data_IF_953216094831
#
_entry.id   IF_953216094831
#
_cell.length_a   1.000
_cell.length_b   1.000
_cell.length_c   1.000
_cell.angle_alpha   90.00
_cell.angle_beta   90.00
_cell.angle_gamma   90.00
#
_symmetry.space_group_name_H-M   'P 1'
#
loop_
_entity.id
_entity.type
_entity.pdbx_description
1 polymer ?
#
# COMPACT_ATOMS: atom_id res chain seq x y z
N UNK A 1 -9.43 35.52 5.76
CA UNK A 1 -9.28 34.36 6.15
C UNK A 1 -9.38 33.15 4.84
N UNK A 2 -11.11 33.52 4.76
CA UNK A 2 -11.46 32.24 3.85
C UNK A 2 -10.89 32.56 2.28
N UNK A 3 -10.71 33.58 1.48
CA UNK A 3 -9.72 34.23 0.30
C UNK A 3 -8.62 33.49 0.69
N UNK A 4 -7.59 33.38 1.51
CA UNK A 4 -6.26 33.01 1.89
C UNK A 4 -6.75 31.66 1.76
N UNK A 5 -7.12 30.95 2.82
CA UNK A 5 -7.46 29.30 2.58
C UNK A 5 -7.60 28.65 0.95
N UNK A 6 -8.96 29.60 0.45
CA UNK A 6 -9.26 28.95 -0.77
C UNK A 6 -7.74 29.41 -1.80
N UNK A 7 -7.07 30.34 -1.93
CA UNK A 7 -6.05 30.54 -2.39
C UNK A 7 -5.15 29.42 -2.52
N UNK A 8 -4.71 29.55 -0.83
CA UNK A 8 -3.93 28.18 -0.37
C UNK A 8 -4.39 26.84 -0.88
N UNK A 9 -5.33 26.89 -0.96
CA UNK A 9 -6.24 25.47 -1.16
C UNK A 9 -6.08 24.96 -3.19
N UNK A 10 -6.43 26.09 -3.40
CA UNK A 10 -6.22 26.25 -5.40
C UNK A 10 -4.78 26.22 -5.38
N UNK A 11 -4.03 26.88 -4.83
CA UNK A 11 -2.53 26.75 -5.19
C UNK A 11 -1.74 25.32 -4.53
N UNK A 12 -2.24 25.35 -3.87
CA UNK A 12 -1.30 24.25 -2.98
C UNK A 12 -1.87 22.56 -2.85
N UNK A 13 -3.12 22.08 -3.33
CA UNK A 13 -3.71 21.44 -2.89
C UNK A 13 -3.96 21.15 -3.96
N UNK A 14 -5.37 21.85 -4.95
CA UNK A 14 -5.44 21.69 -6.52
C UNK A 14 -4.32 21.92 -7.08
N UNK A 15 -3.12 21.12 -7.23
CA UNK A 15 -1.91 21.10 -8.36
C UNK A 15 -3.45 19.97 -9.25
N UNK A 16 -3.62 20.94 -10.80
CA UNK A 16 -4.50 20.01 -11.63
C UNK A 16 -4.04 18.32 -11.57
N UNK A 17 -5.93 17.54 -10.91
CA UNK A 17 -5.67 16.08 -10.44
C UNK A 17 -4.97 15.68 -12.42
N UNK A 18 -3.75 14.95 -11.93
CA UNK A 18 -3.35 14.59 -13.30
C UNK A 18 -4.02 13.13 -13.52
N UNK A 19 -3.94 12.63 -15.07
CA UNK A 19 -4.47 11.64 -15.38
C UNK A 19 -4.30 10.17 -14.38
N UNK A 20 -3.26 9.97 -13.86
CA UNK A 20 -2.87 8.79 -13.21
C UNK A 20 -3.58 8.79 -12.15
N UNK A 21 -3.43 9.64 -11.14
CA UNK A 21 -3.92 10.29 -9.79
C UNK A 21 -5.72 10.41 -9.95
N UNK A 22 -6.43 10.79 -10.82
CA UNK A 22 -7.86 11.02 -11.84
C UNK A 22 -8.11 9.53 -11.64
N UNK A 23 -7.76 8.42 -12.19
CA UNK A 23 -7.31 6.88 -12.75
C UNK A 23 -7.74 6.20 -10.90
N UNK A 24 -6.84 6.46 -10.71
CA UNK A 24 -6.79 6.29 -9.05
C UNK A 24 -7.97 6.39 -7.78
N UNK A 25 -8.08 8.10 -8.26
CA UNK A 25 -9.00 8.32 -7.02
C UNK A 25 -10.40 7.60 -7.41
N UNK A 26 -10.71 7.55 -8.91
CA UNK A 26 -12.25 7.04 -9.26
C UNK A 26 -12.12 5.67 -8.69
N UNK A 27 -11.08 4.74 -9.37
CA UNK A 27 -11.37 3.91 -8.57
C UNK A 27 -11.37 3.21 -7.09
N UNK A 28 -10.37 4.23 -6.74
CA UNK A 28 -10.35 4.00 -4.84
C UNK A 28 -11.66 4.37 -4.17
N UNK A 29 -12.21 5.21 -4.70
CA UNK A 29 -13.46 6.20 -4.25
C UNK A 29 -14.94 5.31 -4.78
N UNK A 30 -14.99 4.05 -6.13
CA UNK A 30 -15.69 3.34 -6.47
C UNK A 30 -15.89 1.99 -5.61
N UNK A 31 -14.60 1.61 -5.37
CA UNK A 31 -14.67 0.61 -4.97
C UNK A 31 -14.81 0.82 -3.42
N UNK A 32 -14.81 1.24 -3.10
CA UNK A 32 -14.63 1.67 -1.76
C UNK A 32 -15.94 2.19 -1.33
N UNK A 33 -16.60 3.00 -1.95
CA UNK A 33 -18.18 3.68 -1.70
C UNK A 33 -18.93 1.59 -1.87
N UNK A 34 -17.98 1.08 -3.43
CA UNK A 34 -19.13 -0.39 -3.39
C UNK A 34 -19.24 -1.17 -1.83
N UNK A 35 -17.92 -1.26 -1.22
CA UNK A 35 -17.36 -1.68 -0.20
C UNK A 35 -18.42 -1.21 1.36
N UNK A 36 -18.50 -0.02 1.08
CA UNK A 36 -19.33 1.04 2.50
C UNK A 36 -20.40 1.01 1.81
N UNK A 37 -21.01 0.21 0.90
CA UNK A 37 -22.31 -0.11 0.76
C UNK A 37 -22.80 -1.41 1.28
N UNK A 38 -22.15 -1.88 2.64
CA UNK A 38 -22.70 -3.05 2.94
C UNK A 38 -24.08 -3.43 2.80
N UNK A 39 -24.82 -2.35 2.78
CA UNK A 39 -26.41 -2.54 2.52
C UNK A 39 -26.34 -3.40 0.69
N UNK A 40 -25.15 -3.66 0.13
CA UNK A 40 -24.82 -4.39 -1.08
C UNK A 40 -24.69 -5.93 -1.19
N UNK A 41 -23.66 -6.44 0.25
CA UNK A 41 -23.59 -7.46 0.81
C UNK A 41 -24.83 -7.96 2.10
N UNK A 42 -25.61 -7.31 1.88
CA UNK A 42 -26.86 -7.71 2.94
C UNK A 42 -27.69 -7.95 1.81
N UNK A 43 -28.00 -6.88 0.68
CA UNK A 43 -28.85 -7.20 -0.33
C UNK A 43 -28.83 -8.83 -1.43
N UNK A 44 -27.61 -8.69 -1.92
CA UNK A 44 -26.95 -9.33 -3.03
C UNK A 44 -27.25 -10.74 -1.73
N UNK A 45 -26.23 -10.91 -0.99
CA UNK A 45 -25.69 -11.93 -0.09
C UNK A 45 -24.26 -11.79 -0.50
N UNK A 46 -23.29 -11.32 -1.54
CA UNK A 46 -22.31 -11.48 -1.82
C UNK A 46 -21.39 -10.90 -1.20
N UNK A 47 -20.30 -11.22 -0.67
CA UNK A 47 -19.07 -10.40 0.19
C UNK A 47 -18.00 -10.13 -1.18
N UNK A 48 -18.26 -9.00 -0.73
CA UNK A 48 -16.89 -8.39 -2.01
C UNK A 48 -15.67 -8.36 -1.43
N UNK A 49 -15.64 -8.17 -0.01
CA UNK A 49 -14.44 -8.49 0.83
C UNK A 49 -13.58 -9.79 0.71
N UNK A 50 -14.91 -10.40 0.68
CA UNK A 50 -14.14 -12.25 0.51
C UNK A 50 -13.48 -12.25 -0.80
N UNK A 51 -14.26 -11.84 -1.87
CA UNK A 51 -13.64 -11.94 -3.45
C UNK A 51 -12.44 -11.16 -3.35
N UNK A 52 -12.59 -9.93 -3.40
CA UNK A 52 -11.34 -8.81 -4.05
C UNK A 52 -10.19 -8.70 -2.75
N UNK A 53 -10.04 -9.00 -1.41
CA UNK A 53 -9.34 -8.67 -0.83
C UNK A 53 -7.73 -9.87 -1.15
N UNK A 54 -6.82 -9.40 -0.60
CA UNK A 54 -5.50 -10.60 -0.64
C UNK A 54 -5.79 -11.20 0.25
N UNK A 55 -5.76 -12.72 0.29
CA UNK A 55 -5.17 -13.73 1.17
C UNK A 55 -3.73 -13.88 0.81
N UNK A 56 -3.13 -14.51 2.42
CA UNK A 56 -2.24 -14.98 2.31
C UNK A 56 -2.00 -16.01 1.25
N UNK A 57 -0.80 -16.05 0.92
CA UNK A 57 -0.77 -17.62 -0.43
C UNK A 57 -0.93 -18.73 0.34
N UNK A 58 -0.90 -18.73 1.28
CA UNK A 58 -1.13 -20.60 1.82
C UNK A 58 -2.35 -21.09 2.29
N UNK A 59 -3.29 -19.79 1.59
CA UNK A 59 -4.88 -19.99 2.08
C UNK A 59 -5.11 -20.29 0.51
N UNK A 60 -6.56 -21.57 0.87
CA UNK A 60 -7.16 -21.72 -0.66
C UNK A 60 -7.63 -21.12 -0.82
N UNK A 61 -8.02 -19.81 -0.30
CA UNK A 61 -8.99 -18.69 -1.26
C UNK A 61 -7.57 -17.83 -1.92
N UNK A 62 -6.61 -17.45 -1.85
CA UNK A 62 -5.74 -17.01 -2.81
C UNK A 62 -5.69 -17.39 -4.11
N UNK A 63 -6.15 -15.96 -4.59
CA UNK A 63 -6.52 -16.10 -6.57
C UNK A 63 -5.43 -14.78 -7.22
N UNK A 64 -4.44 -15.10 -7.85
CA UNK A 64 -3.87 -14.08 -8.36
C UNK A 64 -4.25 -12.78 -8.51
N UNK A 65 -5.37 -12.83 -9.06
CA UNK A 65 -6.36 -11.31 -9.59
C UNK A 65 -6.24 -10.54 -8.47
N UNK A 66 -6.19 -10.88 -7.03
CA UNK A 66 -6.59 -10.65 -5.49
C UNK A 66 -5.17 -9.83 -5.80
N UNK A 67 -3.92 -9.75 -6.13
CA UNK A 67 -2.51 -8.95 -6.13
C UNK A 67 -2.88 -7.66 -6.46
N UNK A 68 -3.79 -7.37 -7.83
CA UNK A 68 -4.27 -5.91 -8.32
C UNK A 68 -5.54 -5.72 -7.55
N UNK A 69 -6.54 -6.29 -7.04
CA UNK A 69 -7.69 -5.68 -6.43
C UNK A 69 -7.75 -5.72 -4.82
N UNK A 70 -6.89 -5.99 -3.89
CA UNK A 70 -6.96 -5.73 -2.75
C UNK A 70 -6.26 -4.47 -2.29
N UNK A 71 -5.57 -3.68 -2.98
CA UNK A 71 -5.38 -1.91 -2.72
C UNK A 71 -6.43 -1.43 -3.15
N UNK A 72 -7.37 -1.61 -3.82
CA UNK A 72 -8.33 -1.03 -4.34
C UNK A 72 -9.90 -1.45 -3.13
N UNK A 73 -9.68 -2.42 -2.07
CA UNK A 73 -10.95 -2.71 -1.09
C UNK A 73 -10.31 -2.08 -0.02
N UNK A 74 -11.18 -1.47 0.88
CA UNK A 74 -10.88 -1.31 2.33
C UNK A 74 -12.00 -1.52 3.35
N UNK A 75 -11.46 -1.62 4.58
CA UNK A 75 -11.90 -1.94 5.67
C UNK A 75 -12.58 -1.01 5.83
N UNK A 76 -14.41 -1.63 6.40
CA UNK A 76 -15.63 -1.09 6.50
C UNK A 76 -15.24 0.18 7.70
N UNK A 77 -14.44 0.53 8.03
CA UNK A 77 -13.19 2.04 8.62
C UNK A 77 -13.52 3.07 7.62
N UNK A 78 -14.70 3.99 7.84
CA UNK A 78 -14.35 4.99 6.93
C UNK A 78 -13.47 5.79 7.07
N UNK A 79 -12.98 6.28 7.65
CA UNK A 79 -11.54 7.06 8.01
C UNK A 79 -10.42 5.81 7.42
N UNK A 80 -10.03 4.38 7.22
CA UNK A 80 -9.31 4.03 5.99
C UNK A 80 -9.12 4.80 4.63
N UNK A 81 -10.60 4.82 4.61
CA UNK A 81 -10.44 5.21 2.69
C UNK A 81 -10.20 6.57 2.82
N UNK A 82 -10.60 7.17 3.93
CA UNK A 82 -10.87 8.74 4.03
C UNK A 82 -9.02 9.21 3.99
N UNK A 83 -8.48 8.34 4.60
CA UNK A 83 -6.98 8.32 4.48
C UNK A 83 -6.30 8.03 3.45
N UNK A 84 -6.24 7.15 2.72
CA UNK A 84 -5.92 6.40 1.92
C UNK A 84 -6.19 7.89 0.51
N UNK A 85 -7.42 8.19 0.45
CA UNK A 85 -7.81 9.66 -0.65
C UNK A 85 -7.22 10.49 -0.11
N UNK A 86 -6.87 10.72 1.11
CA UNK A 86 -5.97 12.14 1.60
C UNK A 86 -5.08 12.11 1.11
N UNK A 87 -3.96 10.73 1.39
CA UNK A 87 -2.43 10.81 0.96
C UNK A 87 -2.40 10.75 -0.53
N UNK A 88 -2.60 10.06 -1.26
CA UNK A 88 -3.06 10.00 -2.70
C UNK A 88 -3.53 11.11 -3.41
N UNK A 89 -4.12 11.79 -2.81
CA UNK A 89 -4.41 13.53 -2.89
C UNK A 89 -3.23 14.70 -2.90
N UNK A 90 -2.51 14.63 -1.62
CA UNK A 90 -1.24 15.23 -1.41
C UNK A 90 -0.32 14.70 -2.01
N UNK A 91 0.33 13.28 -2.14
CA UNK A 91 1.53 13.06 -2.25
C UNK A 91 1.58 12.97 -4.30
N UNK A 92 0.84 11.98 -4.84
CA UNK A 92 0.59 11.22 -6.31
C UNK A 92 0.83 12.49 -7.34
N UNK A 93 0.06 13.46 -7.35
CA UNK A 93 0.15 14.45 -8.40
C UNK A 93 1.11 15.12 -8.29
N UNK A 94 1.76 15.09 -7.26
CA UNK A 94 3.53 15.95 -7.81
C UNK A 94 4.57 15.09 -7.92
N UNK A 95 4.49 13.24 -7.43
CA UNK A 95 5.26 11.83 -8.13
C UNK A 95 4.83 11.76 -9.53
N UNK A 96 3.94 11.93 -9.92
CA UNK A 96 3.41 11.19 -11.49
C UNK A 96 3.88 13.06 -12.54
N UNK A 97 3.74 14.05 -12.24
CA UNK A 97 3.78 15.22 -12.63
C UNK A 97 5.97 14.95 -13.05
N UNK A 98 6.39 14.46 -12.28
CA UNK A 98 8.14 14.34 -12.27
C UNK A 98 8.51 13.37 -12.68
N UNK A 99 7.49 11.83 -12.55
CA UNK A 99 7.97 10.76 -13.30
C UNK A 99 7.20 10.55 -14.60
N UNK A 100 6.21 10.91 -14.26
CA UNK A 100 5.22 10.41 -15.95
C UNK A 100 4.33 9.58 -15.52
N UNK A 101 2.68 9.17 -16.42
CA UNK A 101 2.17 8.47 -16.18
C UNK A 101 2.27 6.77 -15.74
N UNK A 102 3.30 6.71 -17.23
CA UNK A 102 3.13 5.48 -16.81
C UNK A 102 3.95 4.84 -15.26
N UNK A 103 5.33 5.83 -15.29
CA UNK A 103 6.58 5.27 -14.34
C UNK A 103 5.08 5.39 -12.53
N UNK A 104 4.87 6.45 -13.01
CA UNK A 104 3.62 6.45 -11.71
C UNK A 104 2.49 5.20 -11.16
N UNK A 105 2.05 4.54 -11.97
CA UNK A 105 1.26 3.59 -12.30
C UNK A 105 2.24 2.67 -11.56
N UNK A 106 3.12 2.25 -12.42
CA UNK A 106 3.91 0.51 -12.42
C UNK A 106 4.64 1.17 -10.86
N UNK A 107 5.47 2.21 -10.31
CA UNK A 107 5.61 2.78 -8.73
C UNK A 107 4.55 2.66 -8.38
N UNK A 108 3.01 2.61 -8.40
CA UNK A 108 2.07 2.36 -7.21
C UNK A 108 1.83 1.14 -7.32
N UNK A 109 1.97 0.25 -8.01
CA UNK A 109 1.58 -1.36 -8.29
C UNK A 109 2.89 -2.09 -7.51
N UNK A 110 4.32 -1.17 -7.74
CA UNK A 110 5.11 -2.34 -7.41
C UNK A 110 5.18 -2.14 -5.58
N UNK A 111 4.97 -1.26 -5.24
CA UNK A 111 5.06 -0.33 -4.10
C UNK A 111 3.97 -1.12 -2.95
N UNK A 112 2.83 -1.53 -3.97
CA UNK A 112 1.52 -2.51 -3.39
C UNK A 112 2.26 -3.58 -2.96
N UNK A 113 2.84 -4.42 -4.37
CA UNK A 113 2.95 -5.65 -4.40
C UNK A 113 4.58 -6.57 -3.35
N UNK A 114 5.21 -5.07 -3.15
CA UNK A 114 6.10 -5.43 -2.33
C UNK A 114 5.84 -5.34 -0.59
N UNK A 115 4.67 -4.36 -0.87
CA UNK A 115 4.32 -4.25 0.68
C UNK A 115 3.01 -5.49 1.19
N UNK A 116 2.52 -6.29 -0.31
CA UNK A 116 1.80 -7.41 0.20
C UNK A 116 2.60 -8.59 0.43
N UNK A 117 4.27 -8.76 -0.62
CA UNK A 117 5.08 -9.70 -0.04
C UNK A 117 5.56 -9.38 1.46
N UNK A 118 5.49 -8.59 2.22
CA UNK A 118 6.17 -8.27 3.15
C UNK A 118 4.92 -8.74 4.57
N UNK A 119 3.79 -8.26 4.50
CA UNK A 119 2.60 -8.86 5.12
C UNK A 119 2.69 -10.25 4.64
N UNK A 120 2.58 -11.08 3.52
CA UNK A 120 2.09 -12.49 3.78
C UNK A 120 3.43 -13.17 4.44
N UNK A 121 4.64 -12.81 4.33
CA UNK A 121 6.03 -12.99 5.76
C UNK A 121 5.92 -12.96 6.52
N UNK A 122 5.13 -12.11 7.26
CA UNK A 122 4.67 -11.45 8.57
C UNK A 122 3.46 -12.58 8.92
N UNK A 123 2.46 -12.89 8.21
CA UNK A 123 1.43 -13.91 8.60
C UNK A 123 2.10 -15.41 8.39
N UNK A 124 2.71 -15.44 7.54
CA UNK A 124 3.57 -16.61 7.59
C UNK A 124 3.84 -17.26 9.13
N UNK A 125 4.97 -16.28 9.18
CA UNK A 125 5.86 -16.82 10.54
C UNK A 125 4.78 -16.26 12.13
N UNK A 126 3.81 -15.61 11.98
CA UNK A 126 2.99 -15.40 12.92
C UNK A 126 1.88 -16.93 12.86
N UNK A 127 1.70 -17.22 11.89
CA UNK A 127 1.14 -18.18 11.98
C UNK A 127 1.72 -19.89 12.26
N UNK A 128 3.14 -19.87 12.28
CA UNK A 128 3.75 -20.74 12.44
C UNK A 128 3.21 -20.84 14.08
N UNK A 129 4.20 -19.48 14.42
CA UNK A 129 4.38 -19.28 16.08
C UNK A 129 2.83 -19.49 16.87
N UNK A 130 1.68 -19.03 16.23
CA UNK A 130 0.76 -19.19 17.04
C UNK A 130 0.05 -21.13 16.61
N UNK A 131 0.43 -21.47 15.55
CA UNK A 131 0.24 -23.25 15.32
C UNK A 131 1.00 -23.83 16.35
N UNK A 132 1.95 -23.43 16.87
CA UNK A 132 2.78 -23.95 17.93
C UNK A 132 2.04 -23.59 19.28
N UNK A 133 1.64 -22.48 19.66
CA UNK A 133 0.82 -21.87 21.11
C UNK A 133 -0.62 -23.00 20.66
N UNK A 134 -1.36 -22.97 19.99
CA UNK A 134 -2.18 -23.57 19.71
C UNK A 134 -2.12 -25.27 19.94
N UNK A 135 -1.29 -26.08 19.62
CA UNK A 135 -0.51 -27.60 19.71
C UNK A 135 -0.46 -27.41 21.56
N UNK A 136 0.35 -26.23 22.50
CA UNK A 136 0.43 -26.35 23.36
C UNK A 136 -0.92 -26.12 24.38
N UNK A 137 -2.24 -25.68 23.79
CA UNK A 137 -3.66 -25.95 24.41
C UNK A 137 -3.88 -27.22 24.31
N UNK A 138 -3.38 -28.29 23.34
CA UNK A 138 -3.85 -29.23 23.28
C UNK A 138 -5.25 -29.44 22.46
N UNK A 139 -4.89 -28.52 21.37
CA UNK A 139 -5.96 -28.54 20.51
C UNK A 139 -4.75 -28.43 18.61
N UNK A 140 -5.22 -29.65 17.95
CA UNK A 140 -4.85 -29.33 16.82
C UNK A 140 -5.55 -28.51 15.80
N UNK A 141 -4.64 -27.59 14.97
CA UNK A 141 -5.01 -26.43 14.27
C UNK A 141 -5.68 -26.92 13.09
N UNK A 142 -5.73 -28.52 12.02
CA UNK A 142 -6.21 -28.69 10.98
C UNK A 142 -8.07 -29.00 11.92
N UNK A 143 -7.98 -28.95 12.88
CA UNK A 143 -9.23 -29.21 13.84
C UNK A 143 -10.12 -27.81 13.88
N UNK A 144 -9.39 -26.91 13.75
CA UNK A 144 -10.44 -25.72 13.70
C UNK A 144 -11.21 -25.39 12.46
N UNK A 145 -12.51 -25.55 12.86
CA UNK A 145 -12.96 -25.48 11.91
C UNK A 145 -13.48 -24.08 11.34
N UNK A 146 -12.50 -23.68 9.97
CA UNK A 146 -13.03 -23.05 9.49
C UNK A 146 -13.55 -22.57 8.43
N UNK A 147 -14.73 -21.32 8.44
CA UNK A 147 -15.94 -21.48 7.18
C UNK A 147 -15.30 -20.82 5.78
N UNK A 148 -16.43 -20.65 4.84
CA UNK A 148 -15.99 -20.38 3.55
C UNK A 148 -15.53 -18.99 3.63
N UNK A 149 -16.02 -17.88 5.15
CA UNK A 149 -15.21 -16.92 4.95
C UNK A 149 -14.04 -16.44 5.78
N UNK A 150 -13.08 -17.59 5.98
CA UNK A 150 -12.18 -17.77 6.92
C UNK A 150 -12.20 -17.44 8.50
N UNK A 151 -13.67 -18.00 8.56
CA UNK A 151 -13.90 -16.94 10.38
C UNK A 151 -13.94 -18.27 11.15
N UNK A 152 -13.08 -18.36 12.01
CA UNK A 152 -13.50 -19.50 12.94
C UNK A 152 -15.21 -19.83 12.92
N UNK A 153 -15.93 -20.73 13.31
CA UNK A 153 -17.10 -20.82 13.68
C UNK A 153 -17.58 -20.15 15.05
N UNK A 154 -18.51 -19.43 15.14
CA UNK A 154 -18.98 -18.59 16.68
C UNK A 154 -18.96 -19.85 17.50
N UNK A 155 -19.88 -21.28 17.19
CA UNK A 155 -20.25 -22.44 17.84
C UNK A 155 -18.92 -23.26 18.74
N UNK A 156 -18.07 -22.85 17.73
CA UNK A 156 -16.67 -23.67 18.56
C UNK A 156 -15.82 -22.77 19.06
N UNK A 157 -16.44 -21.31 19.71
CA UNK A 157 -15.26 -20.74 20.74
C UNK A 157 -16.27 -21.01 21.65
N UNK A 158 -17.24 -21.71 21.87
CA UNK A 158 -18.59 -22.30 23.34
C UNK A 158 -17.73 -23.51 23.69
N UNK A 159 -16.58 -24.09 23.00
CA UNK A 159 -16.37 -25.11 23.41
C UNK A 159 -14.61 -25.07 23.99
N UNK A 160 -14.48 -23.61 24.00
CA UNK A 160 -12.69 -23.26 24.68
C UNK A 160 -12.54 -22.85 25.23
N UNK A 161 -11.70 -23.15 26.07
CA UNK A 161 -11.27 -22.46 27.42
C UNK A 161 -11.11 -20.78 27.27
N UNK A 162 -11.04 -19.79 28.07
CA UNK A 162 -10.18 -18.81 28.33
C UNK A 162 -8.91 -18.51 26.80
N UNK A 163 -7.83 -19.47 27.76
CA UNK A 163 -6.75 -19.40 26.55
C UNK A 163 -6.65 -19.77 25.63
N UNK A 164 -7.42 -21.11 25.39
CA UNK A 164 -7.59 -21.59 23.82
C UNK A 164 -8.51 -20.58 22.95
N UNK A 165 -9.56 -19.49 23.19
CA UNK A 165 -10.22 -18.76 22.71
C UNK A 165 -9.19 -17.92 22.24
N UNK A 166 -8.31 -17.31 22.92
CA UNK A 166 -7.42 -15.66 22.90
C UNK A 166 -6.28 -16.68 21.43
N UNK A 167 -5.89 -17.80 21.79
CA UNK A 167 -5.00 -18.13 20.52
C UNK A 167 -5.71 -18.30 19.55
N UNK A 168 -6.99 -19.13 19.22
CA UNK A 168 -7.38 -19.34 18.25
C UNK A 168 -8.10 -17.96 17.38
N UNK A 169 -8.75 -16.64 18.38
CA UNK A 169 -8.83 -15.59 17.74
C UNK A 169 -7.55 -14.86 17.23
N UNK A 170 -6.50 -15.29 17.71
CA UNK A 170 -5.22 -14.83 16.63
C UNK A 170 -4.75 -15.52 15.63
N UNK A 171 -4.87 -16.60 15.92
CA UNK A 171 -5.13 -17.29 14.41
C UNK A 171 -6.09 -17.27 13.16
N UNK A 172 -7.26 -16.88 13.62
CA UNK A 172 -8.02 -16.02 12.72
C UNK A 172 -7.84 -15.26 12.03
N UNK A 173 -7.02 -14.51 12.73
CA UNK A 173 -6.61 -13.09 12.57
C UNK A 173 -5.68 -13.10 11.35
N UNK A 174 -4.55 -14.18 11.74
CA UNK A 174 -3.03 -14.27 10.35
C UNK A 174 -3.52 -14.76 9.75
N UNK A 175 -4.50 -15.94 9.40
CA UNK A 175 -5.84 -16.75 8.06
C UNK A 175 -6.05 -15.54 7.32
N UNK A 176 -6.77 -14.43 7.84
CA UNK A 176 -7.36 -13.48 7.28
C UNK A 176 -6.70 -12.63 6.29
N UNK A 177 -7.57 -12.12 5.43
CA UNK A 177 -7.69 -11.50 4.44
C UNK A 177 -7.08 -9.94 4.47
N UNK A 178 -6.24 -9.45 4.27
CA UNK A 178 -5.48 -8.14 3.59
C UNK A 178 -6.05 -7.13 2.46
N UNK A 179 -5.87 -5.57 2.53
CA UNK A 179 -6.64 -4.75 2.08
C UNK A 179 -6.16 -3.93 2.24
N UNK A 180 -6.25 -2.89 1.26
CA UNK A 180 -5.94 -0.93 1.22
C UNK A 180 -5.13 -0.61 0.53
N UNK A 181 -5.02 0.42 0.39
CA UNK A 181 -3.66 1.52 -0.59
C UNK A 181 -2.93 1.57 0.27
N UNK A 182 -2.88 1.03 1.21
CA UNK A 182 -1.38 2.16 1.79
C UNK A 182 0.38 1.82 1.77
N UNK A 183 0.10 0.41 1.66
CA UNK A 183 1.59 -0.02 0.83
C UNK A 183 1.69 0.51 -0.27
N UNK A 184 1.06 0.89 -1.18
CA UNK A 184 1.66 1.61 -2.15
C UNK A 184 1.55 3.33 -1.98
N UNK A 185 1.21 3.80 -0.74
CA UNK A 185 1.03 5.23 -0.57
C UNK A 185 2.32 5.33 0.25
N UNK A 186 2.77 5.04 1.16
CA UNK A 186 3.80 4.53 1.96
C UNK A 186 4.82 4.44 1.08
N UNK A 187 5.13 3.91 -0.49
CA UNK A 187 6.01 4.12 -0.92
C UNK A 187 6.37 5.31 -1.69
N UNK A 188 5.11 5.83 -2.28
CA UNK A 188 4.51 7.15 -3.24
C UNK A 188 4.94 8.32 -2.17
N UNK A 189 4.90 7.73 -0.65
CA UNK A 189 5.65 9.18 -0.02
C UNK A 189 7.26 9.02 -0.06
N UNK A 190 7.55 8.04 0.00
CA UNK A 190 9.12 8.38 0.06
C UNK A 190 9.66 9.02 -1.39
N UNK A 191 9.48 8.30 -2.21
CA UNK A 191 9.29 8.73 -4.00
C UNK A 191 9.27 10.30 -3.95
N UNK A 192 7.78 10.76 -3.04
CA UNK A 192 7.62 12.31 -2.96
C UNK A 192 8.74 13.09 -2.14
N UNK A 193 9.03 12.53 -0.83
CA UNK A 193 10.00 12.71 -0.03
C UNK A 193 11.51 13.12 -0.77
N UNK A 194 11.87 12.35 -1.50
CA UNK A 194 13.27 12.37 -2.50
C UNK A 194 13.39 12.95 -3.63
N UNK A 195 11.95 12.92 -4.41
CA UNK A 195 11.82 13.99 -5.45
C UNK A 195 11.85 15.92 -5.09
N UNK A 196 11.44 15.93 -3.51
CA UNK A 196 11.43 17.00 -3.23
C UNK A 196 12.25 17.84 -2.03
N UNK A 197 13.01 16.94 -1.97
CA UNK A 197 13.77 17.08 -0.15
C UNK A 197 14.63 18.38 -0.55
N UNK A 198 15.01 18.70 -1.52
CA UNK A 198 15.51 19.88 -1.27
C UNK A 198 14.40 21.28 -1.88
N UNK A 199 13.26 21.11 -1.99
CA UNK A 199 12.57 22.29 -2.09
C UNK A 199 11.68 22.84 -0.58
N UNK A 200 12.26 23.76 -0.23
CA UNK A 200 11.74 24.52 0.93
C UNK A 200 10.26 24.74 0.74
N UNK A 201 9.72 25.13 -0.53
CA UNK A 201 8.21 25.12 -0.52
C UNK A 201 7.47 24.41 0.02
N UNK A 202 7.88 23.21 -0.15
CA UNK A 202 7.11 21.73 0.08
C UNK A 202 7.47 21.26 1.82
N UNK A 203 8.11 22.41 2.67
CA UNK A 203 8.40 21.44 3.98
C UNK A 203 7.46 21.49 4.83
N UNK A 204 6.34 21.59 4.51
CA UNK A 204 5.32 20.84 5.42
C UNK A 204 4.47 19.95 5.04
N UNK A 205 4.68 19.62 3.59
CA UNK A 205 4.53 18.20 3.32
C UNK A 205 5.62 16.96 3.62
N UNK A 206 6.80 17.87 3.06
CA UNK A 206 7.77 17.13 3.73
C UNK A 206 7.67 16.13 5.30
N UNK A 207 7.53 17.31 6.22
CA UNK A 207 7.72 17.33 7.68
C UNK A 207 6.47 15.97 7.64
N UNK A 208 5.21 16.10 6.75
CA UNK A 208 3.97 15.20 7.50
C UNK A 208 4.47 14.48 6.94
N UNK A 209 5.35 13.70 5.53
CA UNK A 209 5.44 12.77 5.23
C UNK A 209 6.24 11.77 5.77
N UNK A 210 7.34 13.04 6.84
CA UNK A 210 8.25 12.23 7.98
C UNK A 210 7.90 11.86 8.75
N UNK A 211 6.87 12.76 9.74
CA UNK A 211 5.73 12.20 10.62
C UNK A 211 4.99 11.11 10.14
N UNK A 212 4.66 10.94 9.32
CA UNK A 212 3.78 9.70 8.66
C UNK A 212 4.92 7.97 8.99
N UNK A 213 5.85 8.35 8.25
CA UNK A 213 7.07 7.46 8.36
C UNK A 213 7.39 7.04 10.00
N UNK A 214 8.07 7.92 10.99
CA UNK A 214 8.30 8.27 12.19
C UNK A 214 7.05 7.32 13.16
N UNK A 215 5.73 7.72 12.86
CA UNK A 215 4.37 6.59 13.20
C UNK A 215 4.46 5.40 12.67
N UNK A 216 4.46 5.37 11.61
CA UNK A 216 4.80 3.83 11.40
C UNK A 216 5.60 3.21 12.12
N UNK A 217 6.80 3.34 12.47
CA UNK A 217 7.81 2.97 12.87
C UNK A 217 7.84 2.86 14.37
N UNK A 218 7.27 3.65 15.17
CA UNK A 218 6.82 3.72 16.35
C UNK A 218 6.02 2.48 16.74
N UNK A 219 5.06 2.26 15.88
CA UNK A 219 3.79 1.04 15.90
C UNK A 219 4.59 -0.17 15.84
N UNK A 220 5.42 -0.10 14.97
CA UNK A 220 6.66 -1.47 14.73
C UNK A 220 7.00 -1.88 16.17
N UNK A 221 8.06 -0.74 16.60
CA UNK A 221 8.78 -0.83 17.83
C UNK A 221 7.51 -1.52 19.45
N UNK A 222 6.78 -1.04 19.41
CA UNK A 222 5.20 -1.13 20.78
C UNK A 222 4.66 -2.76 20.36
N UNK A 223 4.97 -3.14 19.11
CA UNK A 223 4.39 -4.66 18.51
C UNK A 223 5.31 -5.74 19.28
N UNK A 224 4.81 -6.17 20.62
CA UNK A 224 6.04 -6.68 21.49
C UNK A 224 5.87 -8.63 21.35
N UNK A 225 4.37 -8.71 20.39
CA UNK A 225 4.42 -10.18 20.95
C UNK A 225 4.22 -11.23 19.59
N UNK A 226 3.52 -10.27 18.74
CA UNK A 226 3.30 -10.21 16.98
C UNK A 226 3.51 -9.27 16.10
N UNK A 227 4.21 -10.10 15.12
CA UNK A 227 4.65 -9.00 14.15
C UNK A 227 3.15 -8.28 13.22
N UNK A 228 3.30 -7.08 13.32
CA UNK A 228 2.63 -6.34 12.68
C UNK A 228 2.55 -6.22 11.37
N UNK A 229 0.98 -6.84 10.56
CA UNK A 229 1.17 -6.98 9.38
C UNK A 229 0.67 -6.01 8.59
N UNK A 230 0.26 -4.71 9.67
CA UNK A 230 0.29 -3.67 8.66
C UNK A 230 1.27 -2.65 8.52
N UNK A 231 2.01 -3.06 9.29
CA UNK A 231 3.46 -2.01 9.65
C UNK A 231 4.15 -2.90 8.65
N UNK A 232 4.15 -3.76 8.46
CA UNK A 232 5.26 -4.89 7.43
C UNK A 232 4.72 -4.35 5.94
N UNK A 233 3.10 -4.55 5.80
CA UNK A 233 2.67 -3.70 4.31
C UNK A 233 3.39 -2.65 4.23
N UNK A 234 2.97 -1.18 5.14
CA UNK A 234 4.13 -0.02 4.77
C UNK A 234 5.15 -0.12 4.94
N UNK A 235 5.96 -1.11 5.39
CA UNK A 235 7.99 -1.10 5.28
C UNK A 235 7.99 -1.56 4.17
N UNK A 236 7.17 -2.92 3.48
CA UNK A 236 7.25 -3.14 2.34
C UNK A 236 6.78 -2.23 1.04
N UNK A 237 5.89 -1.20 1.50
CA UNK A 237 5.87 0.12 0.11
C UNK A 237 7.01 1.15 0.20
N UNK A 238 7.54 1.33 1.50
CA UNK A 238 8.63 1.86 1.91
C UNK A 238 9.96 1.49 1.05
N UNK A 239 10.48 0.30 1.08
CA UNK A 239 11.22 -0.87 -0.16
C UNK A 239 10.59 -0.57 -1.29
N UNK A 240 10.12 -0.87 -1.63
CA UNK A 240 9.09 -0.65 -3.17
C UNK A 240 9.80 0.72 -3.45
N UNK A 241 9.42 1.63 -2.96
CA UNK A 241 9.56 3.28 -2.95
C UNK A 241 10.85 3.78 -3.55
N UNK A 242 12.04 2.75 -2.56
CA UNK A 242 13.46 2.84 -2.71
C UNK A 242 13.83 2.05 -3.88
N UNK A 243 13.14 1.05 -4.26
CA UNK A 243 13.87 0.65 -5.49
C UNK A 243 13.33 1.10 -6.55
N UNK A 244 12.03 1.85 -7.00
CA UNK A 244 11.95 2.83 -7.79
C UNK A 244 13.13 4.37 -8.01
N UNK A 245 13.02 4.20 -6.77
CA UNK A 245 13.97 5.68 -6.80
C UNK A 245 15.24 4.98 -7.50
N UNK A 246 15.71 3.85 -7.24
CA UNK A 246 17.16 3.44 -7.92
C UNK A 246 17.06 3.09 -9.17
N UNK A 247 16.30 2.36 -9.95
CA UNK A 247 15.68 2.63 -11.00
C UNK A 247 15.61 3.78 -11.68
N UNK A 248 15.27 4.64 -11.14
CA UNK A 248 14.84 6.41 -11.46
C UNK A 248 16.47 7.09 -12.08
N UNK A 249 17.52 6.54 -10.63
CA UNK A 249 18.66 7.48 -10.68
C UNK A 249 19.18 6.61 -11.93
N UNK A 250 19.20 5.32 -12.09
CA UNK A 250 20.27 4.71 -12.93
C UNK A 250 19.77 4.88 -14.35
N UNK A 251 18.47 5.24 -14.81
CA UNK A 251 17.99 5.42 -15.93
C UNK A 251 18.86 7.20 -16.18
N UNK A 252 18.81 8.12 -15.17
CA UNK A 252 19.25 9.30 -15.35
C UNK A 252 20.68 9.48 -15.75
N UNK A 253 21.32 8.62 -15.07
CA UNK A 253 22.41 8.61 -15.33
C UNK A 253 23.03 7.72 -16.77
N UNK A 254 22.36 6.72 -16.89
CA UNK A 254 22.51 6.27 -18.17
C UNK A 254 22.44 7.19 -19.42
N UNK A 255 21.48 7.67 -19.26
CA UNK A 255 20.57 9.23 -20.44
C UNK A 255 21.66 10.11 -20.15
N UNK A 256 22.40 10.78 -19.56
CA UNK A 256 23.21 11.43 -19.18
C UNK A 256 24.70 11.19 -19.90
N UNK A 257 25.33 9.91 -19.39
CA UNK A 257 26.12 9.40 -20.27
C UNK A 257 25.97 9.34 -21.73
N UNK A 258 24.55 9.02 -22.32
CA UNK A 258 24.63 8.77 -23.60
C UNK A 258 24.42 10.21 -24.06
N UNK A 259 24.12 11.40 -23.51
CA UNK A 259 24.16 12.67 -23.98
C UNK A 259 25.38 13.30 -24.24
N UNK A 260 26.08 12.55 -23.53
CA UNK A 260 27.71 13.33 -22.91
C UNK A 260 28.33 12.58 -24.40
N UNK A 261 28.46 11.21 -24.81
CA UNK A 261 28.98 10.64 -26.14
C UNK A 261 28.29 10.81 -27.33
N UNK A 262 27.01 11.30 -27.40
CA UNK A 262 26.73 11.73 -28.91
C UNK A 262 27.15 13.51 -28.76
N UNK A 263 27.19 13.92 -27.88
CA UNK A 263 28.14 15.36 -27.83
C UNK A 263 29.60 14.94 -28.47
N UNK A 264 30.43 14.20 -27.78
CA UNK A 264 31.65 14.24 -28.27
C UNK A 264 31.77 13.63 -29.63
N UNK A 265 30.70 12.74 -30.12
CA UNK A 265 31.12 12.16 -31.27
C UNK A 265 30.65 12.86 -32.41
N UNK A 266 29.83 14.11 -32.38
CA UNK A 266 29.60 15.39 -33.38
C UNK A 266 30.96 16.65 -32.93
N UNK A 267 30.98 16.89 -31.98
CA UNK A 267 32.09 17.40 -31.97
C UNK A 267 33.39 16.71 -32.43
N UNK A 268 33.91 15.56 -32.42
CA UNK A 268 34.71 14.31 -33.47
C UNK A 268 34.66 14.74 -34.61
N UNK A 269 33.45 14.46 -34.94
CA UNK A 269 33.18 14.16 -37.06
C UNK A 269 33.22 15.78 -37.67
N UNK A 270 33.50 16.96 -36.64
CA UNK A 270 33.20 18.08 -37.16
C UNK A 270 32.04 18.68 -37.90
N UNK A 271 31.30 17.54 -37.72
CA UNK A 271 29.60 18.36 -38.56
C UNK A 271 28.77 18.83 -38.01
N UNK A 272 28.83 20.25 -37.92
CA UNK A 272 27.97 21.52 -38.06
C UNK A 272 26.63 21.63 -38.96
N UNK A 273 26.10 20.45 -38.26
CA UNK A 273 24.61 20.43 -39.11
C UNK A 273 24.06 22.06 -38.24
N UNK A 274 24.29 23.26 -39.56
CA UNK A 274 23.52 24.46 -39.65
C UNK A 274 22.00 24.34 -39.84
N UNK A 275 21.19 24.01 -39.16
CA UNK A 275 19.98 24.25 -39.57
C UNK A 275 19.51 25.59 -39.69
N UNK A 276 18.85 25.50 -41.14
CA UNK A 276 18.15 27.08 -41.27
C UNK A 276 16.78 26.84 -41.05
#
# INVERSE_FOLDING_TARGET
>A
MKAALRKFLQERICTKITPALQFLLLINIRIGALVLFYLFDIISGIDLHFYFSAYPTYSPHFHYYQLVTFMFVHSIDPLHIIFNVLFLLVFSANVEKKIGFNSFIIAYFVCAWVGYIFINQAYSINKIQIEERIISTGISPEKIPINERHQVDDKYYLKLNASQINVVKEYNFVTSKTNGASGALFGIIVIYLFLNLLNYRKVLFLLFGFYTLYENYQVLLESSTQINGSCCAHLGGILGGLIIISFYLIIQLITKKYVILEQNERNSTGIIHTFK
#
